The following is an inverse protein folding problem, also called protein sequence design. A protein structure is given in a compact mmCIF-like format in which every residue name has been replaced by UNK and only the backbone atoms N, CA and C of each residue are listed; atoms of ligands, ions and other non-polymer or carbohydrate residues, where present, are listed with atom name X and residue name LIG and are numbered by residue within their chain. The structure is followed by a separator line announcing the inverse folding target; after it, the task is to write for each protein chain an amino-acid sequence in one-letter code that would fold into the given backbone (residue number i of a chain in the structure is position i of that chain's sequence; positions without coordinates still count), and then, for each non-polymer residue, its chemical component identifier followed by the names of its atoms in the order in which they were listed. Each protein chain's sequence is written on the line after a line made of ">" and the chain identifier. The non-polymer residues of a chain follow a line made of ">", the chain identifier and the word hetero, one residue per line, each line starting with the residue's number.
data_IF_405772723185
#
_entry.id   IF_405772723185
#
_cell.length_a   1.000
_cell.length_b   1.000
_cell.length_c   1.000
_cell.angle_alpha   90.00
_cell.angle_beta   90.00
_cell.angle_gamma   90.00
#
_symmetry.space_group_name_H-M   'P 1'
#
loop_
_entity.id
_entity.type
_entity.pdbx_description
1 polymer ?
#
# COMPACT_ATOMS: atom_id res chain seq x y z
N UNK A 1 15.91 -57.00 14.86
CA UNK A 1 14.61 -56.15 15.04
C UNK A 1 15.12 -54.68 14.61
N UNK A 2 14.53 -54.84 13.16
CA UNK A 2 14.70 -53.48 12.03
C UNK A 2 13.77 -52.41 12.63
N UNK A 3 14.24 -51.25 13.03
CA UNK A 3 13.20 -50.47 13.27
C UNK A 3 12.81 -50.08 11.74
N UNK A 4 11.60 -50.28 11.95
CA UNK A 4 10.99 -49.31 10.45
C UNK A 4 11.19 -48.12 10.73
N UNK A 5 11.40 -47.57 9.58
CA UNK A 5 12.09 -46.12 9.18
C UNK A 5 10.93 -45.85 8.96
N UNK A 6 10.27 -45.14 10.10
CA UNK A 6 8.60 -44.69 10.06
C UNK A 6 8.44 -43.15 8.56
N UNK A 7 8.51 -43.80 7.19
CA UNK A 7 8.94 -42.69 6.24
C UNK A 7 7.79 -41.53 5.88
N UNK A 8 8.54 -40.75 6.61
CA UNK A 8 6.98 -39.47 6.43
C UNK A 8 6.52 -39.35 5.17
N UNK A 9 5.53 -39.38 5.09
CA UNK A 9 4.11 -38.94 4.18
C UNK A 9 3.25 -37.72 4.13
N UNK A 10 3.48 -37.42 3.03
CA UNK A 10 2.56 -35.90 3.00
C UNK A 10 1.10 -36.33 3.04
N UNK A 11 0.38 -35.76 4.32
CA UNK A 11 -1.05 -36.28 4.86
C UNK A 11 -2.06 -35.58 4.05
N UNK A 12 -1.83 -35.49 2.83
CA UNK A 12 -2.67 -34.51 1.67
C UNK A 12 -2.50 -35.69 0.67
N UNK A 13 -1.34 -35.90 -0.26
CA UNK A 13 -1.44 -36.64 -1.50
C UNK A 13 -0.65 -38.13 -1.02
N UNK A 14 -0.42 -38.42 0.14
CA UNK A 14 0.32 -39.91 0.77
C UNK A 14 1.44 -39.84 0.20
N UNK A 15 2.23 -39.11 -1.08
CA UNK A 15 3.51 -39.28 -1.20
C UNK A 15 4.66 -38.97 -0.11
N UNK A 16 5.60 -39.62 -0.22
CA UNK A 16 6.90 -40.37 0.86
C UNK A 16 8.00 -38.76 0.64
N UNK A 17 8.70 -38.88 1.63
CA UNK A 17 9.81 -37.62 1.32
C UNK A 17 10.99 -37.89 0.78
N UNK A 18 10.81 -39.16 -0.19
CA UNK A 18 11.72 -39.43 -1.00
C UNK A 18 11.26 -39.11 -2.60
N UNK A 19 9.53 -38.65 -3.01
CA UNK A 19 9.11 -38.63 -4.07
C UNK A 19 8.86 -37.07 -3.74
N UNK A 20 8.95 -36.13 -3.14
CA UNK A 20 8.59 -34.94 -3.38
C UNK A 20 10.21 -33.80 -2.82
N UNK A 21 10.33 -32.62 -3.47
CA UNK A 21 11.54 -32.04 -2.83
C UNK A 21 11.75 -31.31 -1.87
N UNK A 22 10.41 -31.37 -0.53
CA UNK A 22 10.55 -30.79 0.32
C UNK A 22 9.17 -31.37 1.34
N UNK A 23 9.04 -31.44 2.44
CA UNK A 23 7.62 -32.09 3.19
C UNK A 23 7.94 -30.92 4.51
N UNK A 24 7.18 -29.99 4.47
CA UNK A 24 6.55 -29.42 5.70
C UNK A 24 6.13 -29.89 6.66
N UNK A 25 6.78 -29.78 8.05
CA UNK A 25 6.32 -30.56 9.20
C UNK A 25 5.05 -29.62 10.01
N UNK A 26 4.08 -30.01 10.27
CA UNK A 26 3.05 -29.63 11.63
C UNK A 26 2.90 -30.51 12.52
N UNK A 27 2.19 -30.23 13.61
CA UNK A 27 1.38 -30.71 14.53
C UNK A 27 0.55 -31.86 14.13
N UNK A 28 1.41 -33.23 14.24
CA UNK A 28 1.22 -34.41 13.45
C UNK A 28 0.82 -34.40 12.05
N UNK A 29 1.31 -33.86 11.50
CA UNK A 29 1.22 -33.60 10.19
C UNK A 29 2.16 -33.24 8.71
N UNK A 30 2.20 -33.91 8.19
CA UNK A 30 3.28 -32.88 6.81
C UNK A 30 2.32 -32.70 5.50
N UNK A 31 2.70 -32.11 4.87
CA UNK A 31 2.74 -31.22 3.61
C UNK A 31 3.74 -31.39 2.60
N UNK A 32 3.29 -31.50 1.55
CA UNK A 32 4.73 -31.32 0.27
C UNK A 32 4.69 -30.25 -0.29
N UNK A 33 5.23 -29.99 -0.81
CA UNK A 33 5.50 -28.62 -1.76
C UNK A 33 4.71 -28.66 -2.49
N UNK A 34 4.51 -29.85 -3.45
CA UNK A 34 3.38 -29.67 -4.90
C UNK A 34 1.70 -29.61 -3.61
N UNK A 35 1.56 -29.95 -2.87
CA UNK A 35 0.57 -30.01 -2.29
C UNK A 35 -0.01 -28.53 -1.83
N UNK A 36 1.34 -27.65 -1.30
CA UNK A 36 1.43 -26.18 -1.01
C UNK A 36 0.36 -25.56 -2.41
N UNK A 37 1.23 -25.48 -3.19
CA UNK A 37 1.05 -25.02 -4.40
C UNK A 37 -0.38 -25.09 -4.91
N UNK A 38 -0.99 -26.31 -5.11
CA UNK A 38 -2.34 -26.81 -5.59
C UNK A 38 -3.38 -25.75 -4.27
N UNK A 39 -3.06 -26.31 -2.86
CA UNK A 39 -4.06 -25.47 -1.66
C UNK A 39 -3.84 -23.97 -2.17
N UNK A 40 -2.45 -23.05 -2.09
CA UNK A 40 -2.54 -21.66 -2.66
C UNK A 40 -3.42 -21.53 -3.72
N UNK A 41 -3.36 -21.80 -4.83
CA UNK A 41 -4.11 -22.21 -6.35
C UNK A 41 -5.36 -22.23 -5.65
N UNK A 42 -6.28 -23.73 -5.12
CA UNK A 42 -7.40 -23.22 -4.81
C UNK A 42 -7.84 -21.76 -3.86
N UNK A 43 -6.97 -21.80 -2.95
CA UNK A 43 -7.33 -20.35 -2.27
C UNK A 43 -7.51 -19.50 -2.85
N UNK A 44 -6.39 -19.12 -4.05
CA UNK A 44 -6.87 -17.99 -4.62
C UNK A 44 -8.02 -17.64 -5.70
N UNK A 45 -8.69 -19.07 -6.30
CA UNK A 45 -9.44 -19.43 -7.10
C UNK A 45 -10.66 -19.03 -6.00
N UNK A 46 -11.31 -19.66 -5.08
CA UNK A 46 -11.76 -19.83 -4.06
C UNK A 46 -12.33 -18.36 -3.55
N UNK A 47 -11.28 -17.75 -2.59
CA UNK A 47 -11.00 -16.23 -2.04
C UNK A 47 -11.27 -14.95 -2.96
N UNK A 48 -10.85 -15.53 -4.01
CA UNK A 48 -10.63 -14.49 -4.97
C UNK A 48 -9.66 -14.02 -4.95
N UNK A 49 -8.40 -14.01 -6.01
CA UNK A 49 -7.19 -13.22 -5.36
C UNK A 49 -7.12 -12.07 -4.35
N UNK A 50 -6.59 -12.68 -3.22
CA UNK A 50 -6.76 -11.84 -2.61
C UNK A 50 -5.55 -10.92 -3.08
N UNK A 51 -5.99 -9.79 -4.17
CA UNK A 51 -4.86 -9.30 -4.35
C UNK A 51 -4.67 -8.36 -3.02
N UNK A 52 -3.95 -9.25 -2.30
CA UNK A 52 -2.61 -8.26 -2.16
C UNK A 52 -2.14 -7.08 -3.10
N UNK A 53 -2.85 -6.00 -3.47
CA UNK A 53 -2.96 -5.28 -4.17
C UNK A 53 -1.24 -4.73 -3.84
N UNK A 54 0.15 -5.85 -4.27
CA UNK A 54 0.93 -5.46 -4.69
C UNK A 54 0.90 -4.13 -5.56
N UNK A 55 0.19 -3.24 -5.08
CA UNK A 55 0.50 -1.86 -5.79
C UNK A 55 1.92 -1.87 -6.44
N UNK A 56 1.54 -1.81 -7.26
CA UNK A 56 2.58 -2.73 -8.76
C UNK A 56 3.45 -1.55 -8.19
N UNK A 57 4.34 -0.70 -7.61
CA UNK A 57 4.41 0.20 -7.57
C UNK A 57 6.40 0.02 -8.87
N UNK A 58 6.26 -0.96 -9.57
CA UNK A 58 7.13 -1.57 -10.42
C UNK A 58 7.24 -0.33 -11.39
N UNK A 59 6.29 0.56 -12.01
CA UNK A 59 6.29 1.78 -12.67
C UNK A 59 5.75 3.02 -12.22
N UNK A 60 6.49 3.20 -11.03
CA UNK A 60 6.45 4.39 -10.27
C UNK A 60 6.79 5.58 -11.16
N UNK A 61 5.72 6.81 -11.53
CA UNK A 61 6.22 7.19 -12.82
C UNK A 61 6.91 8.51 -12.07
N UNK A 62 7.86 8.61 -12.74
CA UNK A 62 8.97 9.76 -12.67
C UNK A 62 8.15 11.06 -12.44
N UNK A 63 9.25 11.84 -11.83
CA UNK A 63 8.37 13.23 -11.59
C UNK A 63 8.77 14.31 -12.49
N UNK A 64 9.17 13.76 -13.79
CA UNK A 64 8.99 14.79 -15.07
C UNK A 64 7.53 13.92 -15.86
N UNK A 65 7.02 12.64 -15.74
CA UNK A 65 5.69 12.09 -16.31
C UNK A 65 4.66 12.89 -14.94
N UNK A 66 4.77 12.74 -13.65
CA UNK A 66 4.12 13.41 -12.89
C UNK A 66 3.79 15.27 -13.32
N UNK A 67 5.09 15.76 -12.90
CA UNK A 67 5.04 16.87 -14.03
C UNK A 67 3.82 17.47 -15.73
N UNK A 68 4.50 16.00 -15.97
CA UNK A 68 3.57 16.68 -17.52
C UNK A 68 1.91 16.30 -17.14
N UNK A 69 1.70 15.30 -16.63
CA UNK A 69 0.25 14.82 -16.20
C UNK A 69 -0.32 16.04 -15.52
N UNK A 70 0.07 16.82 -14.66
CA UNK A 70 -0.62 17.79 -13.72
C UNK A 70 -0.67 18.98 -14.65
N UNK A 71 0.12 19.57 -15.78
CA UNK A 71 0.25 20.48 -16.95
C UNK A 71 -1.33 20.01 -17.42
N UNK A 72 -1.99 18.86 -17.92
CA UNK A 72 -2.94 18.80 -18.55
C UNK A 72 -4.33 19.32 -17.75
N UNK A 73 -4.21 19.12 -16.31
CA UNK A 73 -5.23 19.72 -15.40
C UNK A 73 -5.05 21.16 -14.82
N UNK A 74 -3.42 21.56 -14.74
CA UNK A 74 -3.84 22.98 -14.01
C UNK A 74 -2.79 24.09 -14.93
N UNK A 75 -2.89 24.90 -14.98
CA UNK A 75 -2.55 25.74 -15.80
C UNK A 75 -1.94 26.48 -14.86
N UNK A 76 -0.35 26.82 -15.02
CA UNK A 76 0.89 27.37 -14.50
C UNK A 76 1.02 27.08 -13.47
N UNK A 77 1.57 27.50 -12.24
CA UNK A 77 1.82 26.95 -10.63
C UNK A 77 3.41 26.12 -11.26
N UNK A 78 3.98 25.73 -12.15
CA UNK A 78 5.48 25.19 -12.65
C UNK A 78 5.88 24.79 -11.38
N UNK A 79 6.97 26.04 -10.55
CA UNK A 79 7.57 25.99 -9.41
C UNK A 79 6.69 24.62 -8.66
N UNK A 80 5.30 24.70 -8.05
CA UNK A 80 4.71 24.03 -7.36
C UNK A 80 4.56 22.74 -7.56
N UNK A 81 4.09 22.53 -9.14
CA UNK A 81 4.13 21.03 -9.85
C UNK A 81 5.16 20.48 -9.74
N UNK A 82 6.68 21.04 -10.01
CA UNK A 82 7.97 20.26 -9.57
C UNK A 82 8.06 20.18 -8.35
N UNK A 83 8.15 20.90 -7.38
CA UNK A 83 8.47 20.46 -6.00
C UNK A 83 7.41 19.42 -5.49
N UNK A 84 6.05 19.68 -5.44
CA UNK A 84 5.08 18.81 -5.09
C UNK A 84 5.79 17.14 -5.98
N UNK A 85 5.81 17.30 -7.11
CA UNK A 85 5.93 16.31 -8.12
C UNK A 85 7.20 15.07 -7.74
N UNK A 86 8.61 15.82 -6.98
CA UNK A 86 9.69 15.09 -6.45
C UNK A 86 9.12 14.87 -5.13
N UNK A 87 8.40 15.32 -4.68
CA UNK A 87 8.32 15.22 -3.24
C UNK A 87 7.52 13.55 -2.80
N UNK A 88 6.44 13.76 -4.04
CA UNK A 88 5.66 12.45 -3.87
C UNK A 88 6.31 11.33 -4.98
N UNK A 89 7.57 11.63 -5.73
CA UNK A 89 8.30 10.87 -6.42
C UNK A 89 9.43 9.65 -4.88
N UNK A 90 9.58 10.94 -4.14
CA UNK A 90 10.52 10.26 -2.88
C UNK A 90 9.67 9.65 -1.61
N UNK A 91 8.34 10.03 -1.71
CA UNK A 91 7.50 9.50 -0.95
C UNK A 91 7.16 8.05 -1.48
N UNK A 92 6.78 7.71 -2.40
CA UNK A 92 6.91 6.20 -2.66
C UNK A 92 7.80 5.56 -2.85
N UNK A 93 8.56 5.91 -3.89
CA UNK A 93 10.26 5.40 -3.87
C UNK A 93 10.71 4.90 -2.34
N UNK A 94 10.08 6.03 -1.27
CA UNK A 94 10.98 5.12 0.60
C UNK A 94 10.05 4.28 0.18
N UNK A 95 8.21 3.99 -0.07
CA UNK A 95 7.11 3.07 0.22
C UNK A 95 8.09 1.43 -0.24
N UNK A 96 8.43 2.02 -1.27
CA UNK A 96 8.99 0.57 -2.14
C UNK A 96 10.42 -0.37 -1.38
N UNK A 97 11.20 0.84 -1.02
CA UNK A 97 12.89 0.73 -0.10
C UNK A 97 12.59 0.10 1.01
N UNK A 98 12.75 -0.92 1.38
CA UNK A 98 12.61 -1.51 3.09
C UNK A 98 13.50 -0.17 3.67
N UNK A 99 13.26 0.23 4.53
CA UNK A 99 13.11 1.30 5.31
C UNK A 99 14.85 1.73 5.35
N UNK A 100 15.77 0.60 5.56
CA UNK A 100 17.15 0.79 5.50
C UNK A 100 17.76 0.55 4.49
N UNK A 101 18.35 1.71 3.77
CA UNK A 101 19.40 1.76 3.16
C UNK A 101 20.83 2.39 3.38
N UNK A 102 21.75 1.46 3.74
CA UNK A 102 23.11 1.80 4.74
C UNK A 102 22.88 2.35 5.59
N UNK A 103 22.65 2.22 6.47
CA UNK A 103 22.32 3.27 8.25
C UNK A 103 21.35 4.59 7.88
N UNK A 104 20.84 4.66 7.02
CA UNK A 104 20.15 6.35 6.77
C UNK A 104 19.08 5.95 6.54
N UNK A 105 18.26 6.34 7.96
CA UNK A 105 16.80 6.23 8.11
C UNK A 105 16.20 7.21 6.70
N UNK A 106 14.93 7.29 6.10
CA UNK A 106 14.51 7.78 5.19
C UNK A 106 13.37 8.41 5.89
N UNK A 107 13.41 9.84 5.98
CA UNK A 107 11.97 10.46 6.62
C UNK A 107 10.71 10.66 6.19
N UNK A 108 10.04 10.59 6.91
CA UNK A 108 8.82 11.19 6.18
C UNK A 108 8.51 12.81 5.92
N UNK A 109 7.87 13.04 4.70
CA UNK A 109 7.73 14.38 4.62
C UNK A 109 6.64 14.96 4.50
N UNK A 110 6.12 16.17 4.56
CA UNK A 110 4.61 16.14 4.68
C UNK A 110 5.04 17.72 3.45
N UNK A 111 3.82 18.05 2.87
CA UNK A 111 3.71 19.21 1.61
C UNK A 111 2.54 19.90 2.47
N UNK A 112 3.01 21.38 2.11
CA UNK A 112 2.28 22.50 2.77
C UNK A 112 2.49 23.22 1.21
N UNK A 113 0.98 23.80 1.12
CA UNK A 113 0.71 24.25 0.22
C UNK A 113 -0.12 25.83 0.41
N UNK A 114 0.79 26.71 0.09
CA UNK A 114 -0.05 28.39 0.67
C UNK A 114 -0.10 28.92 -0.34
N UNK A 115 -1.17 29.38 -0.08
CA UNK A 115 -1.78 30.56 -1.29
C UNK A 115 -3.04 31.10 -1.47
N UNK A 116 -3.57 31.97 -2.04
CA UNK A 116 -4.84 32.42 -2.09
C UNK A 116 -6.14 31.27 -2.47
N UNK A 117 -7.18 31.42 -2.02
CA UNK A 117 -8.33 30.55 -2.59
C UNK A 117 -8.51 30.86 -4.29
N UNK A 118 -8.71 29.33 -4.67
CA UNK A 118 -9.07 29.42 -5.97
C UNK A 118 -7.28 29.02 -6.62
N UNK A 119 -6.96 29.45 -6.27
CA UNK A 119 -5.13 29.47 -6.53
C UNK A 119 -4.81 27.67 -7.19
N UNK A 120 -5.47 26.42 -7.06
CA UNK A 120 -5.95 25.05 -7.67
C UNK A 120 -5.18 24.15 -6.05
N UNK A 121 -4.72 24.56 -4.91
CA UNK A 121 -3.84 23.93 -4.17
C UNK A 121 -5.47 22.52 -3.78
N UNK A 122 -6.08 22.32 -3.61
CA UNK A 122 -6.79 21.42 -3.87
C UNK A 122 -7.06 20.01 -5.13
N UNK A 123 -7.30 20.77 -6.29
CA UNK A 123 -7.57 20.33 -7.57
C UNK A 123 -5.55 19.75 -7.85
N UNK A 124 -4.47 20.28 -7.57
CA UNK A 124 -2.99 19.74 -7.41
C UNK A 124 -3.23 18.08 -6.62
N UNK A 125 -3.79 18.16 -5.90
CA UNK A 125 -3.82 17.31 -4.45
C UNK A 125 -4.61 15.97 -5.14
N UNK A 126 -6.25 15.98 -5.63
CA UNK A 126 -7.11 15.49 -6.53
C UNK A 126 -6.67 14.81 -7.53
N UNK A 127 -5.84 15.66 -8.23
CA UNK A 127 -5.20 15.06 -9.70
C UNK A 127 -3.89 14.43 -9.78
N UNK A 128 -3.04 14.67 -8.86
CA UNK A 128 -2.15 13.31 -7.93
C UNK A 128 -2.45 12.09 -7.69
N UNK A 129 -3.72 11.99 -6.80
CA UNK A 129 -4.25 11.03 -6.01
C UNK A 129 -4.69 10.21 -7.32
N UNK A 130 -5.24 10.80 -8.15
CA UNK A 130 -5.70 10.11 -9.63
C UNK A 130 -5.35 9.35 -10.39
N UNK A 131 -3.91 10.08 -10.52
CA UNK A 131 -3.42 9.78 -11.33
C UNK A 131 -2.06 8.11 -10.42
N UNK A 132 -1.73 8.57 -9.28
CA UNK A 132 -1.15 7.93 -8.72
C UNK A 132 -2.38 6.36 -8.43
N UNK A 133 -3.23 6.58 -8.66
CA UNK A 133 -4.78 5.15 -8.03
C UNK A 133 -4.86 5.00 -6.76
N UNK A 134 -4.50 6.27 -5.75
CA UNK A 134 -4.14 5.87 -4.21
C UNK A 134 -5.82 6.61 -3.72
N UNK A 135 -6.32 6.14 -3.00
CA UNK A 135 -7.35 6.81 -2.29
C UNK A 135 -7.02 8.40 -1.70
N UNK A 136 -7.90 9.03 -2.21
CA UNK A 136 -7.78 10.59 -1.72
C UNK A 136 -9.17 10.81 -0.40
N UNK A 137 -8.20 11.61 0.59
CA UNK A 137 -9.46 11.98 1.50
C UNK A 137 -9.18 13.71 2.22
N UNK A 138 -10.09 14.34 2.18
CA UNK A 138 -10.06 15.66 2.48
C UNK A 138 -10.92 16.07 3.87
N UNK A 139 -10.01 16.47 4.66
CA UNK A 139 -10.34 16.94 6.02
C UNK A 139 -9.99 18.27 6.20
N UNK A 140 -11.08 19.06 7.10
CA UNK A 140 -11.44 20.09 7.41
C UNK A 140 -10.59 20.81 9.03
N UNK A 141 -9.78 21.57 8.81
CA UNK A 141 -8.87 21.58 10.09
C UNK A 141 -9.57 22.23 10.84
N UNK A 142 -10.28 23.56 10.82
CA UNK A 142 -11.06 23.92 11.21
C UNK A 142 -12.43 23.47 12.13
N UNK A 143 -12.64 22.40 11.89
CA UNK A 143 -13.62 21.59 12.29
C UNK A 143 -12.88 20.57 13.22
N UNK A 144 -11.76 20.38 13.43
CA UNK A 144 -11.00 19.12 14.23
C UNK A 144 -10.92 19.79 15.68
N UNK A 145 -10.83 18.85 16.63
CA UNK A 145 -11.04 19.48 17.93
C UNK A 145 -9.98 18.45 18.66
N UNK A 146 -9.95 18.49 20.00
CA UNK A 146 -9.36 17.68 20.79
C UNK A 146 -10.36 16.57 21.45
N UNK A 147 -9.63 15.26 21.58
CA UNK A 147 -11.01 14.65 22.21
C UNK A 147 -11.64 14.82 23.11
N UNK A 148 -13.39 15.13 23.20
CA UNK A 148 -14.00 15.39 24.24
C UNK A 148 -14.55 17.08 24.27
N UNK A 149 -14.18 17.77 22.90
CA UNK A 149 -14.63 18.71 22.75
C UNK A 149 -15.88 18.93 21.48
N UNK A 150 -16.79 20.07 21.22
CA UNK A 150 -17.60 19.74 20.63
C UNK A 150 -16.66 20.57 18.95
N UNK A 151 -16.97 19.12 18.12
CA UNK A 151 -16.12 19.17 17.44
C UNK A 151 -15.97 17.90 16.59
N UNK A 152 -15.41 18.05 14.94
CA UNK A 152 -14.75 16.29 14.99
C UNK A 152 -13.65 16.14 15.66
N UNK A 153 -13.45 14.60 16.00
CA UNK A 153 -12.23 14.35 16.86
C UNK A 153 -11.14 13.96 15.71
N UNK A 154 -10.23 13.93 15.87
CA UNK A 154 -8.75 13.72 15.13
C UNK A 154 -8.70 12.34 14.71
N UNK A 155 -9.28 11.26 15.55
CA UNK A 155 -9.22 9.92 14.85
C UNK A 155 -10.58 9.91 13.85
N UNK A 156 -11.28 10.82 13.39
CA UNK A 156 -12.35 10.88 12.11
C UNK A 156 -10.98 10.98 10.99
N UNK A 157 -10.56 11.91 11.04
CA UNK A 157 -9.48 11.71 9.69
C UNK A 157 -8.87 10.19 9.44
N UNK A 158 -8.82 9.59 10.41
CA UNK A 158 -8.53 8.23 9.97
C UNK A 158 -9.75 7.14 9.54
N UNK A 159 -11.01 7.89 10.01
CA UNK A 159 -12.32 6.87 9.47
C UNK A 159 -12.17 6.96 7.85
N UNK A 160 -12.08 8.62 7.72
CA UNK A 160 -12.24 9.12 6.10
C UNK A 160 -11.27 8.13 5.49
N UNK A 161 -10.14 8.47 5.72
CA UNK A 161 -9.16 7.24 4.57
C UNK A 161 -9.40 6.18 4.60
N UNK A 162 -10.31 5.43 5.81
CA UNK A 162 -10.52 3.77 5.47
C UNK A 162 -11.96 3.81 4.39
N UNK A 163 -12.77 4.55 4.53
CA UNK A 163 -13.38 5.28 3.90
C UNK A 163 -13.14 5.38 2.58
N UNK A 164 -12.22 6.32 2.05
CA UNK A 164 -11.79 6.53 0.91
C UNK A 164 -11.33 5.41 0.65
N UNK A 165 -10.75 4.22 0.83
CA UNK A 165 -10.05 2.74 0.58
C UNK A 165 -10.94 1.80 0.75
N UNK A 166 -12.21 2.21 0.53
CA UNK A 166 -13.58 1.27 0.45
C UNK A 166 -13.06 0.05 1.65
N UNK A 167 -12.53 0.30 2.89
CA UNK A 167 -12.35 -0.40 3.87
C UNK A 167 -11.01 -1.12 3.43
N UNK A 168 -10.08 -1.12 3.18
CA UNK A 168 -9.13 -1.43 2.74
C UNK A 168 -7.99 -1.24 3.58
N UNK A 169 -7.75 -1.85 4.27
CA UNK A 169 -6.37 -0.70 5.13
C UNK A 169 -4.80 -0.89 4.16
N UNK A 170 -4.35 -1.87 3.74
CA UNK A 170 -3.56 -1.87 3.02
C UNK A 170 -3.60 -0.72 1.86
N UNK A 171 -4.62 -0.30 1.36
CA UNK A 171 -5.34 0.85 0.48
C UNK A 171 -5.08 2.17 0.92
N UNK A 172 -5.34 1.51 2.54
CA UNK A 172 -5.71 3.31 3.10
C UNK A 172 -4.33 3.76 3.39
N UNK A 173 -3.29 3.01 3.89
CA UNK A 173 -2.05 3.18 4.04
C UNK A 173 -1.03 4.02 3.25
N UNK A 174 -1.57 4.14 2.36
CA UNK A 174 -0.76 4.42 1.40
C UNK A 174 -1.89 6.20 0.22
N UNK A 175 -2.89 6.30 1.53
CA UNK A 175 -3.75 7.54 1.06
C UNK A 175 -2.96 8.47 0.67
N UNK A 176 -3.87 9.21 -0.22
CA UNK A 176 -3.33 11.02 0.08
C UNK A 176 -4.14 11.67 0.85
N UNK A 177 -4.12 12.33 2.21
CA UNK A 177 -5.13 13.37 2.74
C UNK A 177 -4.57 14.77 2.69
N UNK A 178 -5.53 15.56 2.46
CA UNK A 178 -5.39 17.31 2.24
C UNK A 178 -6.30 17.95 3.48
N UNK A 179 -5.49 18.51 4.21
CA UNK A 179 -6.15 18.72 4.96
C UNK A 179 -6.16 20.52 5.06
N UNK A 180 -7.18 20.90 4.84
CA UNK A 180 -7.90 22.72 3.91
C UNK A 180 -7.55 23.33 5.66
#
# INVERSE_FOLDING_TARGET
>A
MAKDKDTMRCSFCGRTSEEVRKLVAGPNVYICDECVEVCERIIADELGDVETDDFNLKELPTPREIKAHLDEYVIGQDDAKISLAVAVYNHYKRLQTDNVVDDVELQKANVLFIGPTGSGKTLLAQTLAKMLEVPFAIADATSLTEAGYVGEDVENILLKIIQAADYDIARAERCIIYID
#
